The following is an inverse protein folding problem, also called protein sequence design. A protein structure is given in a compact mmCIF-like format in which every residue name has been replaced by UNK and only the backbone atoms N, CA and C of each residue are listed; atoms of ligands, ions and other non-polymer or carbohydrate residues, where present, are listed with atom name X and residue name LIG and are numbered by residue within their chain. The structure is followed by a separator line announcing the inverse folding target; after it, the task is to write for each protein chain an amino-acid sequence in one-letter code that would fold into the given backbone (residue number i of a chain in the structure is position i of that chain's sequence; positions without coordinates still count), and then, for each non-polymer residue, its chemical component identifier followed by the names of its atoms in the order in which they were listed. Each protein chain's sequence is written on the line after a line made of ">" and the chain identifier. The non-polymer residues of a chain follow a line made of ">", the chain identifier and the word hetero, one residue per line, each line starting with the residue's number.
data_IF_522826496322
#
_entry.id   IF_522826496322
#
_cell.length_a   1.000
_cell.length_b   1.000
_cell.length_c   1.000
_cell.angle_alpha   90.00
_cell.angle_beta   90.00
_cell.angle_gamma   90.00
#
_symmetry.space_group_name_H-M   'P 1'
#
loop_
_entity.id
_entity.type
_entity.pdbx_description
1 polymer ?
#
# COMPACT_ATOMS: atom_id res chain seq x y z
N UNK A 1 -90.97 70.41 10.09
CA UNK A 1 -89.62 70.07 10.96
C UNK A 1 -88.86 69.99 10.88
N UNK A 2 -87.50 71.07 11.00
CA UNK A 2 -86.63 71.11 10.32
C UNK A 2 -85.35 70.78 11.64
N UNK A 3 -85.07 69.52 11.94
CA UNK A 3 -84.18 69.34 12.56
C UNK A 3 -82.63 69.74 12.21
N UNK A 4 -82.34 71.18 12.68
CA UNK A 4 -80.92 71.94 12.82
C UNK A 4 -80.18 71.33 14.25
N UNK A 5 -79.13 70.29 14.10
CA UNK A 5 -78.34 69.46 14.57
C UNK A 5 -77.17 70.45 14.71
N UNK A 6 -76.69 71.14 16.04
CA UNK A 6 -76.10 71.90 16.15
C UNK A 6 -74.65 71.48 16.24
N UNK A 7 -73.36 72.08 15.26
CA UNK A 7 -72.34 71.41 14.42
C UNK A 7 -71.39 72.19 15.97
N UNK A 8 -70.94 71.06 16.68
CA UNK A 8 -70.01 71.40 17.72
C UNK A 8 -69.09 71.88 17.63
N UNK A 9 -67.94 72.63 16.80
CA UNK A 9 -66.70 73.00 15.63
C UNK A 9 -65.14 72.76 16.53
N UNK A 10 -65.71 72.54 18.43
CA UNK A 10 -64.52 72.16 19.07
C UNK A 10 -64.08 70.86 19.10
N UNK A 11 -65.09 70.13 19.23
CA UNK A 11 -65.24 68.60 18.98
C UNK A 11 -64.38 68.25 17.61
N UNK A 12 -64.46 68.56 16.60
CA UNK A 12 -63.70 68.53 15.15
C UNK A 12 -61.93 69.07 15.48
N UNK A 13 -62.02 70.15 15.96
CA UNK A 13 -60.20 70.15 16.47
C UNK A 13 -59.56 69.49 16.95
N UNK A 14 -59.93 68.25 18.23
CA UNK A 14 -59.73 68.13 19.09
C UNK A 14 -59.55 66.35 18.10
N UNK A 15 -60.49 66.35 17.38
CA UNK A 15 -60.23 64.72 17.40
C UNK A 15 -59.82 64.22 16.11
N UNK A 16 -59.21 65.24 14.92
CA UNK A 16 -58.87 65.48 13.64
C UNK A 16 -57.25 64.98 13.73
N UNK A 17 -56.39 65.31 15.06
CA UNK A 17 -55.49 65.65 15.54
C UNK A 17 -54.72 63.98 15.85
N UNK A 18 -56.08 63.46 16.43
CA UNK A 18 -55.86 62.50 17.23
C UNK A 18 -56.07 60.91 16.13
N UNK A 19 -57.01 61.24 15.48
CA UNK A 19 -57.13 60.12 13.98
C UNK A 19 -55.98 60.13 13.13
N UNK A 20 -55.28 61.29 12.67
CA UNK A 20 -54.10 61.25 12.32
C UNK A 20 -52.50 60.77 13.15
N UNK A 21 -52.91 61.08 14.47
CA UNK A 21 -51.33 60.20 15.23
C UNK A 21 -52.56 58.60 15.09
N UNK A 22 -53.20 58.17 15.90
CA UNK A 22 -53.51 57.02 15.57
C UNK A 22 -53.70 56.13 13.89
N UNK A 23 -53.34 56.42 12.70
CA UNK A 23 -53.26 56.02 12.18
C UNK A 23 -52.23 55.86 11.62
N UNK A 24 -51.02 57.19 12.22
CA UNK A 24 -49.71 57.11 11.42
C UNK A 24 -49.01 56.42 12.75
N UNK A 25 -49.39 55.54 13.60
CA UNK A 25 -49.14 54.62 15.12
C UNK A 25 -49.24 53.63 14.97
N UNK A 26 -50.70 53.38 13.97
CA UNK A 26 -51.06 52.29 13.25
C UNK A 26 -50.05 51.74 12.26
N UNK A 27 -49.73 52.44 11.08
CA UNK A 27 -48.97 52.46 9.85
C UNK A 27 -47.75 52.22 10.07
N UNK A 28 -47.22 52.91 11.19
CA UNK A 28 -45.75 52.54 11.79
C UNK A 28 -45.33 51.36 12.04
N UNK A 29 -46.37 50.73 13.51
CA UNK A 29 -46.78 49.50 13.95
C UNK A 29 -46.43 48.33 12.88
N UNK A 30 -47.87 48.63 11.80
CA UNK A 30 -47.97 48.05 10.74
C UNK A 30 -46.18 47.61 9.36
N UNK A 31 -45.39 48.90 9.10
CA UNK A 31 -44.45 48.68 8.51
C UNK A 31 -43.38 48.21 9.66
N UNK A 32 -43.39 48.57 10.49
CA UNK A 32 -42.39 48.12 11.67
C UNK A 32 -42.15 46.52 11.60
N UNK A 33 -43.57 45.84 11.61
CA UNK A 33 -44.03 44.63 11.94
C UNK A 33 -43.29 43.55 10.74
N UNK A 34 -43.79 43.99 9.45
CA UNK A 34 -43.52 43.55 8.30
C UNK A 34 -42.39 43.61 8.16
N UNK A 35 -41.48 44.94 7.95
CA UNK A 35 -40.04 45.23 8.20
C UNK A 35 -39.08 43.97 8.72
N UNK A 36 -39.45 43.59 10.22
CA UNK A 36 -39.40 42.72 11.09
C UNK A 36 -39.18 41.53 10.74
N UNK A 37 -40.85 40.88 10.09
CA UNK A 37 -40.77 39.95 9.73
C UNK A 37 -39.84 39.40 8.69
N UNK A 38 -40.09 40.33 7.49
CA UNK A 38 -38.76 40.28 6.75
C UNK A 38 -37.56 38.98 6.77
N UNK A 39 -36.95 40.31 7.85
CA UNK A 39 -35.82 40.52 8.16
C UNK A 39 -35.46 39.20 8.69
N UNK A 40 -36.00 38.80 9.98
CA UNK A 40 -36.30 37.78 10.90
C UNK A 40 -36.58 36.19 9.75
N UNK A 41 -37.40 36.44 8.79
CA UNK A 41 -37.06 35.48 7.13
C UNK A 41 -35.87 35.35 6.52
N UNK A 42 -35.57 36.38 6.41
CA UNK A 42 -34.24 36.81 5.61
C UNK A 42 -32.72 35.26 6.85
N UNK A 43 -33.06 36.23 7.74
CA UNK A 43 -31.98 35.98 9.02
C UNK A 43 -32.17 34.31 9.36
N UNK A 44 -32.89 33.57 9.45
CA UNK A 44 -33.44 32.17 9.11
C UNK A 44 -32.90 31.68 8.32
N UNK A 45 -33.53 32.38 6.88
CA UNK A 45 -32.93 31.19 5.75
C UNK A 45 -31.28 31.41 5.59
N UNK A 46 -31.02 32.41 6.09
CA UNK A 46 -29.30 32.75 5.72
C UNK A 46 -28.62 32.00 7.16
N UNK A 47 -29.02 31.94 7.88
CA UNK A 47 -28.48 30.77 8.95
C UNK A 47 -28.96 29.20 9.03
N UNK A 48 -29.81 28.91 8.29
CA UNK A 48 -30.47 27.62 7.50
C UNK A 48 -28.81 27.64 6.33
N UNK A 49 -29.05 28.31 5.35
CA UNK A 49 -28.01 27.82 4.57
C UNK A 49 -26.79 27.97 4.76
N UNK A 50 -26.11 28.75 6.22
CA UNK A 50 -24.60 28.26 6.28
C UNK A 50 -24.85 27.62 7.30
N UNK A 51 -25.94 26.81 8.03
CA UNK A 51 -25.92 25.35 8.71
C UNK A 51 -25.87 24.14 7.77
N UNK A 52 -26.32 24.59 6.71
CA UNK A 52 -26.20 23.01 5.39
C UNK A 52 -24.92 23.59 4.80
N UNK A 53 -24.34 24.44 4.52
CA UNK A 53 -23.11 24.52 3.91
C UNK A 53 -22.26 24.24 5.39
N UNK A 54 -22.54 24.20 5.91
CA UNK A 54 -21.40 24.01 7.59
C UNK A 54 -21.47 22.07 7.44
N UNK A 55 -22.40 21.94 7.34
CA UNK A 55 -22.53 20.23 7.30
C UNK A 55 -22.32 19.77 6.16
N UNK A 56 -22.39 20.05 5.15
CA UNK A 56 -21.66 19.88 3.99
C UNK A 56 -20.11 19.56 4.08
N UNK A 57 -19.34 20.82 4.46
CA UNK A 57 -18.53 20.91 4.29
C UNK A 57 -17.55 19.93 5.11
N UNK A 58 -18.94 19.80 6.60
CA UNK A 58 -18.01 18.92 8.00
C UNK A 58 -17.85 17.27 7.25
N UNK A 59 -19.09 16.84 6.15
CA UNK A 59 -19.47 15.71 5.81
C UNK A 59 -18.02 15.33 4.86
N UNK A 60 -17.58 16.48 3.78
CA UNK A 60 -16.86 16.31 3.31
C UNK A 60 -15.06 15.75 3.48
N UNK A 61 -14.96 16.84 4.32
CA UNK A 61 -13.76 16.85 5.35
C UNK A 61 -13.42 15.28 5.84
N UNK A 62 -15.11 14.59 6.87
CA UNK A 62 -15.24 12.95 7.28
C UNK A 62 -14.54 12.50 6.51
N UNK A 63 -15.13 12.70 4.73
CA UNK A 63 -14.50 11.77 3.70
C UNK A 63 -13.50 12.05 3.38
N UNK A 64 -12.57 13.10 3.34
CA UNK A 64 -11.32 12.97 3.05
C UNK A 64 -10.37 12.74 4.06
N UNK A 65 -10.49 12.66 5.15
CA UNK A 65 -9.73 12.28 6.31
C UNK A 65 -10.12 10.37 6.57
N UNK A 66 -11.52 10.00 6.10
CA UNK A 66 -12.25 8.92 6.20
C UNK A 66 -10.42 8.01 4.62
N UNK A 67 -10.49 8.52 3.66
CA UNK A 67 -9.87 8.21 2.72
C UNK A 67 -8.16 8.56 2.73
N UNK A 68 -7.81 9.08 3.29
CA UNK A 68 -6.60 9.66 3.79
C UNK A 68 -5.99 8.58 4.52
N UNK A 69 -6.81 8.21 5.24
CA UNK A 69 -6.78 6.54 6.91
C UNK A 69 -6.69 5.69 5.84
N UNK A 70 -7.13 5.01 4.57
CA UNK A 70 -7.25 3.79 4.44
C UNK A 70 -5.84 3.90 3.05
N UNK A 71 -5.84 5.09 2.82
CA UNK A 71 -4.70 5.50 1.74
C UNK A 71 -3.44 4.87 2.67
N UNK A 72 -3.61 5.44 4.04
CA UNK A 72 -2.10 5.77 4.79
C UNK A 72 -2.32 4.04 5.30
N UNK A 73 -3.44 3.72 5.66
CA UNK A 73 -3.38 2.01 5.95
C UNK A 73 -2.64 1.20 4.89
N UNK A 74 -2.77 1.60 3.82
CA UNK A 74 -3.05 0.37 2.85
C UNK A 74 -1.28 0.37 2.07
N UNK A 75 -0.84 1.81 2.37
CA UNK A 75 0.40 2.14 2.25
C UNK A 75 1.56 1.34 3.10
N UNK A 76 1.11 1.76 4.79
CA UNK A 76 1.60 0.84 5.47
C UNK A 76 1.64 -0.88 5.81
N UNK A 77 0.81 -1.16 5.05
CA UNK A 77 0.36 -2.67 4.56
C UNK A 77 1.74 -3.32 3.27
N UNK A 78 1.34 -2.20 2.13
CA UNK A 78 2.17 -2.42 0.77
C UNK A 78 4.03 -2.35 1.16
N UNK A 79 3.98 -1.96 2.40
CA UNK A 79 5.42 -1.33 2.50
C UNK A 79 5.97 -2.45 3.33
N UNK A 80 5.19 -2.84 3.98
CA UNK A 80 5.81 -4.13 5.22
C UNK A 80 5.75 -5.15 4.18
N UNK A 81 4.83 -5.64 3.49
CA UNK A 81 4.66 -6.86 2.46
C UNK A 81 6.12 -7.02 1.50
N UNK A 82 5.91 -5.57 1.07
CA UNK A 82 7.56 -5.31 -0.10
C UNK A 82 8.87 -6.12 0.96
N UNK A 83 8.66 -5.27 1.97
CA UNK A 83 9.86 -5.33 2.51
C UNK A 83 10.36 -6.72 2.60
N UNK A 84 9.70 -7.29 3.26
CA UNK A 84 9.65 -9.02 4.01
C UNK A 84 9.83 -9.94 2.09
N UNK A 85 9.48 -9.41 0.93
CA UNK A 85 9.33 -9.93 0.21
C UNK A 85 10.66 -10.04 -0.68
N UNK A 86 10.94 -8.88 -0.49
CA UNK A 86 12.55 -8.43 -1.18
C UNK A 86 13.52 -9.00 -0.26
N UNK A 87 13.28 -9.39 1.63
CA UNK A 87 14.14 -10.21 2.59
C UNK A 87 13.96 -11.86 2.29
N UNK A 88 12.97 -11.88 1.64
CA UNK A 88 12.70 -13.59 1.39
C UNK A 88 13.42 -14.12 0.64
N UNK A 89 13.69 -12.93 -0.58
CA UNK A 89 14.30 -12.94 -2.14
C UNK A 89 15.91 -12.88 -2.08
N UNK A 90 16.15 -12.17 -0.92
CA UNK A 90 18.06 -11.82 -0.54
C UNK A 90 18.34 -13.20 0.37
N UNK A 91 17.67 -13.79 1.13
CA UNK A 91 17.78 -14.70 2.22
C UNK A 91 17.85 -16.07 1.11
N UNK A 92 16.95 -16.48 0.14
CA UNK A 92 17.26 -17.36 -0.69
C UNK A 92 18.16 -17.25 -1.88
N UNK A 93 18.80 -16.17 -2.36
CA UNK A 93 19.85 -15.75 -2.48
C UNK A 93 21.04 -16.02 -2.29
N UNK A 94 21.46 -15.69 -0.65
CA UNK A 94 22.47 -16.21 -0.28
C UNK A 94 22.05 -17.45 0.35
N UNK A 95 21.63 -17.85 0.53
CA UNK A 95 21.27 -19.07 1.52
C UNK A 95 21.71 -20.29 0.24
N UNK A 96 21.78 -20.02 -0.96
CA UNK A 96 22.37 -20.96 -2.36
C UNK A 96 23.80 -21.61 -2.31
N UNK A 97 24.59 -20.76 -1.69
CA UNK A 97 26.07 -21.33 -1.40
C UNK A 97 26.44 -22.17 0.16
N UNK A 98 25.28 -21.55 1.10
CA UNK A 98 25.32 -22.19 2.45
C UNK A 98 24.53 -23.17 2.77
N UNK A 99 23.60 -23.69 1.47
CA UNK A 99 22.86 -24.99 1.67
C UNK A 99 24.05 -26.19 1.95
N UNK A 100 23.86 -27.03 2.76
CA UNK A 100 24.38 -28.56 3.30
C UNK A 100 23.76 -29.20 2.73
N UNK A 101 24.22 -30.12 1.86
CA UNK A 101 23.08 -31.33 1.13
C UNK A 101 23.28 -32.44 2.07
N UNK A 102 22.31 -33.23 2.37
CA UNK A 102 22.84 -34.28 2.78
C UNK A 102 23.49 -35.37 1.73
N UNK A 103 24.65 -35.83 2.57
CA UNK A 103 25.34 -37.23 1.65
C UNK A 103 24.79 -38.17 1.25
N UNK A 104 24.09 -38.12 0.71
CA UNK A 104 23.28 -38.92 -0.46
C UNK A 104 23.87 -40.85 -0.95
N UNK A 105 25.61 -40.67 -0.75
CA UNK A 105 26.18 -41.91 -0.69
C UNK A 105 25.59 -42.70 0.39
N UNK A 106 25.07 -42.50 1.53
CA UNK A 106 24.44 -42.96 2.72
C UNK A 106 23.23 -43.28 2.71
N UNK A 107 22.21 -43.15 1.70
CA UNK A 107 21.15 -43.39 1.69
C UNK A 107 20.66 -44.68 0.57
N UNK A 108 19.64 -45.08 1.07
CA UNK A 108 19.08 -46.34 0.54
C UNK A 108 17.98 -45.86 -0.41
N UNK A 109 18.18 -46.83 -1.73
CA UNK A 109 16.93 -46.14 -3.33
C UNK A 109 15.66 -45.63 -2.23
N UNK A 110 15.07 -46.05 -1.11
CA UNK A 110 13.74 -45.79 -0.28
C UNK A 110 14.00 -44.30 -0.28
N UNK A 111 14.83 -44.22 1.01
CA UNK A 111 15.10 -43.15 1.39
C UNK A 111 15.27 -41.90 0.73
N UNK A 112 16.17 -41.92 -0.45
CA UNK A 112 16.26 -40.55 -1.67
C UNK A 112 14.67 -40.56 -2.16
N UNK A 113 13.98 -41.57 -2.23
CA UNK A 113 13.06 -41.49 -3.09
C UNK A 113 11.81 -40.78 -2.15
N UNK A 114 11.81 -40.81 -0.73
CA UNK A 114 11.01 -39.97 0.13
C UNK A 114 11.10 -38.91 0.33
N UNK A 115 12.95 -38.68 0.90
CA UNK A 115 13.46 -37.12 0.75
C UNK A 115 13.17 -36.11 -0.28
N UNK A 116 13.46 -36.87 -1.54
CA UNK A 116 12.86 -35.96 -2.91
C UNK A 116 11.48 -35.53 -2.86
N UNK A 117 10.73 -36.57 -2.20
CA UNK A 117 8.95 -36.39 -2.74
C UNK A 117 8.57 -35.56 -1.63
N UNK A 118 9.56 -35.07 -0.28
CA UNK A 118 9.63 -33.80 0.65
C UNK A 118 9.69 -33.09 0.42
N UNK A 119 10.92 -32.64 -0.88
CA UNK A 119 10.65 -31.56 -1.30
C UNK A 119 10.14 -30.97 -2.47
N UNK A 120 8.87 -31.93 -2.67
CA UNK A 120 7.55 -32.00 -4.27
C UNK A 120 8.55 -32.08 -5.69
N UNK A 121 9.40 -32.78 -5.45
CA UNK A 121 10.30 -32.67 -6.75
C UNK A 121 9.36 -33.72 -7.65
N UNK A 122 9.13 -33.52 -8.86
CA UNK A 122 8.09 -33.83 -10.10
C UNK A 122 8.03 -35.66 -9.73
N UNK A 123 7.53 -36.05 -9.81
CA UNK A 123 7.50 -37.96 -9.73
C UNK A 123 8.59 -38.64 -11.21
N UNK A 124 8.60 -37.65 -12.05
CA UNK A 124 9.47 -38.19 -13.19
C UNK A 124 10.74 -37.80 -13.18
N UNK A 125 10.89 -37.09 -12.11
CA UNK A 125 12.32 -36.91 -12.29
C UNK A 125 12.93 -37.81 -10.64
N UNK A 126 11.93 -38.25 -9.84
CA UNK A 126 12.05 -38.55 -9.03
C UNK A 126 12.89 -39.95 -9.78
N UNK A 127 11.82 -40.56 -10.01
CA UNK A 127 11.95 -41.88 -10.73
C UNK A 127 13.45 -42.11 -11.79
N UNK A 128 13.52 -40.82 -12.09
CA UNK A 128 15.01 -41.11 -13.21
C UNK A 128 16.00 -41.28 -12.23
N UNK A 129 15.98 -40.80 -11.12
CA UNK A 129 17.08 -40.63 -10.10
C UNK A 129 17.26 -42.41 -9.22
N UNK A 130 16.25 -42.12 -9.22
CA UNK A 130 15.75 -43.83 -8.78
C UNK A 130 16.15 -45.56 -9.98
N UNK A 131 16.07 -45.04 -10.69
CA UNK A 131 16.02 -46.24 -11.87
C UNK A 131 17.40 -46.13 -12.06
N UNK A 132 18.19 -45.21 -12.22
CA UNK A 132 19.33 -45.15 -12.28
C UNK A 132 20.48 -45.29 -11.14
N UNK A 133 19.84 -45.88 -10.18
CA UNK A 133 20.48 -45.82 -8.85
C UNK A 133 21.41 -47.21 -8.58
N UNK A 134 22.42 -47.31 -9.43
CA UNK A 134 22.98 -48.80 -9.04
C UNK A 134 24.06 -48.39 -7.97
N UNK A 135 24.61 -49.90 -7.36
CA UNK A 135 25.99 -49.73 -6.40
C UNK A 135 27.01 -48.89 -6.49
N UNK A 136 27.22 -49.12 -8.34
CA UNK A 136 28.40 -48.82 -8.55
C UNK A 136 28.44 -47.29 -9.05
N UNK A 137 27.34 -46.94 -9.57
CA UNK A 137 27.18 -45.21 -9.71
C UNK A 137 26.34 -44.92 -8.90
N UNK A 138 26.10 -44.95 -7.89
CA UNK A 138 25.44 -44.05 -6.61
C UNK A 138 25.92 -42.65 -6.16
N UNK A 139 27.54 -42.50 -6.16
CA UNK A 139 28.16 -41.60 -6.51
C UNK A 139 28.34 -40.47 -7.55
N UNK A 140 27.48 -41.32 -8.51
CA UNK A 140 27.40 -40.05 -10.01
C UNK A 140 26.27 -39.73 -9.18
N UNK A 141 25.18 -40.48 -9.64
CA UNK A 141 23.78 -40.24 -9.10
C UNK A 141 23.59 -39.41 -7.86
N UNK A 142 24.40 -39.48 -7.13
CA UNK A 142 24.28 -38.47 -5.58
C UNK A 142 24.56 -37.13 -6.10
N UNK A 143 26.04 -37.25 -7.08
CA UNK A 143 26.16 -35.82 -7.55
C UNK A 143 25.04 -35.17 -7.81
N UNK A 144 24.90 -35.99 -9.13
CA UNK A 144 23.46 -35.45 -9.67
C UNK A 144 22.05 -34.63 -9.34
N UNK A 145 21.68 -35.09 -8.61
CA UNK A 145 20.96 -35.25 -7.08
C UNK A 145 21.30 -34.05 -6.40
N UNK A 146 22.25 -33.42 -6.19
CA UNK A 146 22.99 -32.11 -5.43
C UNK A 146 22.80 -31.19 -6.34
N UNK A 147 23.38 -31.43 -7.76
CA UNK A 147 23.23 -30.50 -9.15
C UNK A 147 21.72 -29.67 -9.54
N UNK A 148 20.98 -31.22 -9.35
CA UNK A 148 19.44 -30.78 -10.01
C UNK A 148 18.85 -29.89 -8.17
N UNK A 149 19.22 -29.96 -7.15
CA UNK A 149 18.88 -29.28 -6.09
C UNK A 149 19.31 -27.50 -6.22
N UNK A 150 20.39 -27.42 -6.27
CA UNK A 150 21.13 -26.46 -6.55
C UNK A 150 20.44 -25.82 -7.54
N UNK A 151 20.01 -26.22 -8.64
CA UNK A 151 19.24 -25.61 -10.11
C UNK A 151 17.66 -25.64 -9.76
N UNK A 152 16.88 -26.37 -8.80
CA UNK A 152 15.88 -26.23 -7.85
C UNK A 152 15.76 -24.38 -7.00
N UNK A 153 16.95 -24.42 -6.32
CA UNK A 153 17.66 -23.33 -5.06
C UNK A 153 17.31 -22.19 -6.14
N UNK A 154 18.22 -22.40 -7.11
CA UNK A 154 18.15 -21.19 -8.21
C UNK A 154 17.21 -20.46 -8.86
N UNK A 155 16.15 -21.88 -9.07
CA UNK A 155 15.21 -20.97 -9.30
C UNK A 155 13.96 -20.52 -8.54
N UNK A 156 13.98 -21.42 -7.69
CA UNK A 156 12.83 -20.88 -6.39
C UNK A 156 13.65 -19.30 -6.32
N UNK A 157 14.83 -19.36 -5.92
CA UNK A 157 15.14 -17.63 -5.38
C UNK A 157 15.43 -16.93 -6.82
N UNK A 158 15.20 -17.19 -7.91
CA UNK A 158 14.63 -15.94 -8.69
C UNK A 158 12.99 -15.95 -9.26
N UNK A 159 12.15 -17.01 -8.46
CA UNK A 159 11.05 -16.71 -8.33
C UNK A 159 10.56 -15.48 -7.42
N UNK A 160 11.38 -16.19 -5.95
CA UNK A 160 10.78 -14.83 -4.97
C UNK A 160 11.38 -13.61 -5.38
N UNK A 161 12.13 -13.19 -6.28
CA UNK A 161 12.77 -11.87 -6.80
C UNK A 161 11.42 -11.18 -7.07
N UNK A 162 10.94 -12.32 -8.67
CA UNK A 162 9.93 -12.23 -9.47
C UNK A 162 8.55 -11.40 -8.36
N UNK A 163 8.32 -12.46 -7.47
CA UNK A 163 7.06 -12.04 -7.03
C UNK A 163 7.11 -10.50 -6.30
N UNK A 164 8.51 -10.39 -5.78
CA UNK A 164 8.79 -9.09 -5.18
C UNK A 164 9.13 -7.98 -6.08
N UNK A 165 9.24 -7.80 -7.10
CA UNK A 165 9.21 -7.20 -8.42
C UNK A 165 7.84 -7.01 -8.70
N UNK A 166 7.08 -7.92 -8.99
CA UNK A 166 5.88 -7.79 -9.50
C UNK A 166 4.95 -7.13 -8.40
N UNK A 167 4.84 -7.67 -7.20
CA UNK A 167 4.54 -6.87 -6.32
C UNK A 167 4.48 -5.55 -6.10
N UNK A 168 5.70 -5.14 -6.23
CA UNK A 168 6.39 -3.43 -6.23
C UNK A 168 5.57 -2.69 -7.85
N UNK A 169 5.43 -3.17 -8.69
CA UNK A 169 4.93 -2.87 -9.78
C UNK A 169 3.19 -3.03 -9.59
N UNK A 170 2.34 -3.88 -8.98
CA UNK A 170 1.17 -3.36 -8.76
C UNK A 170 0.44 -2.74 -7.77
N UNK A 171 1.77 -2.39 -6.77
CA UNK A 171 1.77 -1.28 -5.60
C UNK A 171 1.99 -0.21 -5.69
N UNK A 172 2.37 -0.21 -7.16
CA UNK A 172 3.02 1.23 -7.62
C UNK A 172 2.14 2.69 -7.33
N UNK A 173 0.82 2.73 -6.67
CA UNK A 173 0.22 3.84 -6.51
C UNK A 173 0.43 4.15 -4.73
N UNK A 174 0.58 3.46 -4.13
CA UNK A 174 0.92 3.59 -3.00
C UNK A 174 2.42 3.53 -1.97
N UNK A 175 3.75 3.40 -3.51
CA UNK A 175 4.86 3.81 -3.14
C UNK A 175 5.06 5.10 -3.46
N UNK A 176 5.70 5.61 -2.13
CA UNK A 176 6.70 6.65 -2.74
C UNK A 176 7.71 6.72 -3.48
N UNK A 177 7.94 8.10 -4.04
CA UNK A 177 8.83 7.86 -5.28
C UNK A 177 10.09 7.33 -4.56
N UNK A 178 10.81 7.56 -3.61
CA UNK A 178 12.19 7.06 -2.66
C UNK A 178 11.92 5.63 -2.61
N UNK A 179 10.86 4.60 -1.79
CA UNK A 179 10.51 3.56 -2.28
C UNK A 179 10.28 2.66 -3.36
N UNK A 180 9.82 3.76 -4.45
CA UNK A 180 10.15 2.83 -5.99
C UNK A 180 11.22 2.87 -6.80
N UNK A 181 11.89 3.74 -6.03
CA UNK A 181 13.45 4.03 -6.82
C UNK A 181 14.13 2.38 -6.05
N UNK A 182 14.29 2.22 -4.99
CA UNK A 182 14.94 1.33 -3.77
C UNK A 182 14.36 -0.22 -4.44
N UNK A 183 13.31 -0.22 -4.28
CA UNK A 183 12.50 -1.32 -5.16
C UNK A 183 13.33 -1.65 -5.96
N UNK A 184 13.13 -0.53 -7.48
CA UNK A 184 13.31 -0.77 -8.54
C UNK A 184 15.48 -1.53 -8.57
N UNK A 185 16.01 -0.82 -8.22
CA UNK A 185 17.07 -1.06 -7.32
C UNK A 185 17.45 -2.34 -7.24
N UNK A 186 16.48 -2.54 -6.01
CA UNK A 186 16.66 -3.97 -5.04
C UNK A 186 16.49 -5.16 -6.13
N UNK A 187 15.30 -4.67 -7.24
CA UNK A 187 14.78 -5.81 -8.31
C UNK A 187 15.94 -6.36 -9.15
N UNK A 188 17.09 -5.21 -9.36
CA UNK A 188 17.72 -5.34 -10.47
C UNK A 188 19.16 -6.53 -10.12
N UNK A 189 19.47 -5.30 -8.69
CA UNK A 189 20.93 -6.05 -8.35
C UNK A 189 20.51 -7.14 -7.54
N UNK A 190 19.68 -7.49 -7.11
CA UNK A 190 18.72 -9.02 -6.98
C UNK A 190 18.77 -9.81 -8.10
N UNK A 191 17.99 -9.52 -9.51
CA UNK A 191 18.26 -10.06 -10.72
C UNK A 191 19.79 -10.63 -11.25
N UNK A 192 20.30 -9.63 -11.31
CA UNK A 192 22.14 -10.07 -11.26
C UNK A 192 22.65 -10.71 -10.74
N UNK A 193 22.71 -10.92 -9.33
CA UNK A 193 23.44 -11.13 -8.86
C UNK A 193 22.64 -13.35 -8.81
N UNK A 194 21.35 -13.17 -9.13
CA UNK A 194 20.85 -14.41 -9.84
C UNK A 194 21.56 -15.02 -10.57
N UNK A 195 20.97 -13.97 -12.00
CA UNK A 195 21.91 -14.70 -12.93
C UNK A 195 23.10 -14.58 -12.78
N UNK A 196 24.31 -14.74 -11.92
CA UNK A 196 25.59 -14.63 -11.95
C UNK A 196 25.91 -15.65 -10.94
N UNK A 197 24.79 -16.05 -9.84
CA UNK A 197 24.64 -17.26 -9.37
C UNK A 197 24.26 -18.63 -10.72
N UNK A 198 23.68 -18.40 -11.40
CA UNK A 198 22.77 -19.70 -12.14
C UNK A 198 24.21 -19.21 -13.53
N UNK A 199 25.08 -18.19 -13.90
CA UNK A 199 26.05 -19.07 -14.50
C UNK A 199 27.26 -19.54 -14.01
N UNK A 200 27.50 -19.19 -12.43
CA UNK A 200 28.66 -19.75 -12.06
C UNK A 200 28.21 -21.43 -11.70
N UNK A 201 27.06 -21.67 -11.45
CA UNK A 201 26.71 -23.10 -11.20
C UNK A 201 26.48 -24.09 -12.44
N UNK A 202 26.18 -23.36 -13.74
CA UNK A 202 25.12 -23.76 -14.61
C UNK A 202 26.25 -24.28 -16.30
N UNK A 203 27.40 -23.24 -16.13
CA UNK A 203 28.65 -22.78 -17.06
C UNK A 203 29.80 -23.31 -16.39
N UNK A 204 30.38 -24.51 -17.78
CA UNK A 204 32.25 -24.34 -17.30
C UNK A 204 32.63 -22.62 -17.90
N UNK A 205 33.29 -22.19 -17.17
CA UNK A 205 34.04 -21.38 -16.98
C UNK A 205 35.41 -21.13 -16.54
N UNK A 206 36.33 -20.52 -17.07
CA UNK A 206 37.68 -20.17 -16.25
C UNK A 206 37.60 -19.74 -15.05
N UNK A 207 38.95 -19.90 -14.47
CA UNK A 207 39.12 -19.47 -13.08
C UNK A 207 38.79 -17.95 -12.84
N UNK A 208 39.20 -17.62 -13.68
CA UNK A 208 39.73 -15.90 -13.67
C UNK A 208 38.51 -14.94 -13.84
N UNK A 209 37.76 -15.80 -14.92
CA UNK A 209 36.40 -15.51 -14.97
C UNK A 209 35.38 -15.19 -13.89
N UNK A 210 35.42 -16.55 -13.39
CA UNK A 210 34.78 -16.60 -11.97
C UNK A 210 35.48 -15.75 -11.09
N UNK A 211 36.39 -15.80 -10.96
CA UNK A 211 36.95 -14.72 -9.32
C UNK A 211 36.17 -12.95 -10.02
N UNK A 212 36.41 -13.17 -11.42
CA UNK A 212 35.78 -11.57 -11.81
C UNK A 212 34.36 -11.80 -11.42
N UNK A 213 33.35 -12.42 -11.82
CA UNK A 213 32.15 -12.68 -11.03
C UNK A 213 31.75 -12.73 -9.69
N UNK A 214 32.49 -13.31 -8.79
CA UNK A 214 32.38 -13.77 -7.62
C UNK A 214 33.00 -12.06 -7.19
N UNK A 215 33.87 -11.53 -7.22
CA UNK A 215 33.68 -9.94 -6.60
C UNK A 215 32.67 -9.25 -7.22
N UNK A 216 32.49 -9.09 -8.56
CA UNK A 216 30.59 -8.14 -8.58
C UNK A 216 29.76 -8.74 -7.99
N UNK A 217 29.80 -9.92 -7.38
CA UNK A 217 28.74 -10.43 -6.81
C UNK A 217 28.66 -9.95 -5.30
N UNK A 218 29.75 -10.05 -4.91
CA UNK A 218 30.00 -9.39 -3.44
C UNK A 218 29.59 -7.56 -3.64
N UNK A 219 30.10 -7.19 -4.65
CA UNK A 219 29.60 -5.67 -4.54
C UNK A 219 28.18 -5.01 -4.99
N UNK A 220 27.59 -6.62 -5.48
CA UNK A 220 25.93 -6.05 -5.56
C UNK A 220 25.50 -6.80 -4.28
N UNK A 221 25.91 -7.93 -3.26
CA UNK A 221 25.92 -8.23 -2.09
C UNK A 221 25.49 -6.92 -1.20
N UNK A 222 27.08 -6.10 -0.92
CA UNK A 222 27.09 -4.94 -0.49
C UNK A 222 25.94 -3.75 -0.51
N UNK A 223 25.75 -3.65 -1.62
CA UNK A 223 24.84 -3.03 -2.39
C UNK A 223 23.25 -3.36 -1.95
N UNK A 224 23.26 -4.84 -1.96
CA UNK A 224 21.26 -5.48 -1.35
C UNK A 224 21.85 -4.69 -0.36
N UNK A 225 22.28 -4.97 0.69
CA UNK A 225 22.12 -4.66 2.01
C UNK A 225 22.04 -3.03 2.00
N UNK A 226 22.82 -2.44 1.64
CA UNK A 226 22.24 -1.11 2.21
C UNK A 226 20.99 -0.66 1.25
N UNK A 227 20.50 -1.36 0.46
CA UNK A 227 18.63 -0.82 0.11
C UNK A 227 18.03 -1.65 0.77
N UNK A 228 18.10 -2.47 1.18
CA UNK A 228 17.06 -3.35 2.28
C UNK A 228 17.11 -2.84 3.75
N UNK A 229 18.17 -2.22 3.77
CA UNK A 229 18.33 -1.00 5.33
C UNK A 229 17.54 0.63 5.19
N UNK A 230 17.89 0.61 3.75
CA UNK A 230 17.18 1.79 3.30
C UNK A 230 15.63 1.57 3.16
N UNK A 231 15.25 0.69 2.55
CA UNK A 231 13.51 0.08 2.39
C UNK A 231 13.33 0.06 4.19
N UNK A 232 14.02 -0.47 4.77
CA UNK A 232 13.32 -1.03 6.63
C UNK A 232 13.12 0.54 6.47
N UNK A 233 14.37 1.83 6.50
CA UNK A 233 14.18 2.98 6.83
C UNK A 233 12.84 3.81 7.07
N UNK A 234 11.89 3.68 5.71
CA UNK A 234 11.09 4.16 4.78
C UNK A 234 10.07 3.29 5.21
N UNK A 235 10.25 2.19 6.10
CA UNK A 235 9.00 1.58 7.02
C UNK A 235 8.59 2.07 8.12
N UNK A 236 6.88 2.63 8.28
CA UNK A 236 6.23 3.19 9.04
C UNK A 236 7.26 2.74 10.46
N UNK A 237 8.12 3.49 10.91
CA UNK A 237 8.40 3.67 12.58
C UNK A 237 7.20 3.73 13.54
N UNK A 238 7.04 2.61 13.76
CA UNK A 238 6.00 2.86 15.24
C UNK A 238 6.21 2.93 16.29
N UNK A 239 7.04 3.82 16.03
CA UNK A 239 7.32 5.28 17.00
C UNK A 239 6.55 6.31 17.18
N UNK A 240 5.09 6.06 17.21
CA UNK A 240 4.38 7.04 18.31
C UNK A 240 4.50 6.72 19.38
N UNK A 241 5.07 6.79 20.40
CA UNK A 241 4.83 6.71 21.87
C UNK A 241 4.16 8.43 21.86
#
# INVERSE_FOLDING_TARGET
>A
MNFQIPIYWGSYFISIPIIIATVWAALKFFSKSYVNQQFNKLLETHKHELQILMENNKFDLQRKMLDFNLFTTKKNEVYTKLFNLYLVAEGRARGIDGYEYPDFKKYSKSEIKEYLTSLNIPSVDIQNFVDNWTSEDAHIIADHIIDYLKKLEIKNAIKCQQDAKNYSLFSGLYLSEKVAVISKELSQNLGTYSNDLNIIHNFTMSQSDRDRIVAEMRDKENKIEELIASLKYELPNKNYQ
#
